data_IF_005013174591
#
_entry.id   IF_005013174591
#
_cell.length_a   1.000
_cell.length_b   1.000
_cell.length_c   1.000
_cell.angle_alpha   90.00
_cell.angle_beta   90.00
_cell.angle_gamma   90.00
#
_symmetry.space_group_name_H-M   'P 1'
#
loop_
_entity.id
_entity.type
_entity.pdbx_description
1 polymer ?
#
# COMPACT_ATOMS: atom_id res chain seq x y z
N UNK A 1 -19.06 40.80 -4.18
CA UNK A 1 -19.50 40.95 -5.94
C UNK A 1 -20.44 41.91 -5.88
N UNK A 2 -21.60 40.92 -5.45
CA UNK A 2 -23.27 41.30 -4.93
C UNK A 2 -23.61 43.05 -4.28
N UNK A 3 -22.19 43.41 -3.48
CA UNK A 3 -22.10 44.15 -2.74
C UNK A 3 -21.65 45.51 -3.70
N UNK A 4 -20.63 45.23 -4.44
CA UNK A 4 -19.72 46.21 -5.23
C UNK A 4 -20.77 46.75 -6.14
N UNK A 5 -21.58 45.80 -7.02
CA UNK A 5 -22.42 46.12 -8.07
C UNK A 5 -23.79 46.52 -7.53
N UNK A 6 -24.20 46.14 -6.58
CA UNK A 6 -25.51 47.19 -5.87
C UNK A 6 -24.87 48.50 -5.47
N UNK A 7 -23.58 48.79 -4.91
CA UNK A 7 -23.40 50.49 -4.63
C UNK A 7 -22.73 50.92 -5.86
N UNK A 8 -22.22 50.10 -7.35
CA UNK A 8 -22.13 50.92 -8.46
C UNK A 8 -23.48 51.47 -8.83
N UNK A 9 -24.58 51.01 -9.11
CA UNK A 9 -25.80 50.48 -9.64
C UNK A 9 -26.33 52.10 -8.67
N UNK A 10 -26.26 52.14 -7.59
CA UNK A 10 -26.88 52.97 -6.19
C UNK A 10 -25.94 54.38 -6.69
N UNK A 11 -24.79 54.17 -6.86
CA UNK A 11 -24.27 55.70 -7.30
C UNK A 11 -24.23 55.87 -8.77
N UNK A 12 -24.98 55.20 -9.50
CA UNK A 12 -25.03 55.73 -11.37
C UNK A 12 -26.87 56.38 -11.47
N UNK A 13 -27.55 55.58 -10.27
CA UNK A 13 -29.14 56.22 -10.35
C UNK A 13 -29.21 57.69 -10.49
N UNK A 14 -28.79 57.99 -9.67
CA UNK A 14 -28.49 59.74 -9.40
C UNK A 14 -28.17 60.85 -11.10
N UNK A 15 -27.09 60.71 -11.24
CA UNK A 15 -26.54 60.75 -12.46
C UNK A 15 -27.55 60.56 -13.54
N UNK A 16 -27.80 59.37 -13.82
CA UNK A 16 -28.69 58.89 -15.21
C UNK A 16 -30.10 59.05 -15.06
N UNK A 17 -30.86 59.35 -14.08
CA UNK A 17 -32.44 59.47 -13.98
C UNK A 17 -32.76 61.03 -13.61
N UNK A 18 -31.51 61.60 -13.71
CA UNK A 18 -32.35 63.14 -13.54
C UNK A 18 -31.16 64.06 -14.53
N UNK A 19 -31.05 63.71 -16.07
CA UNK A 19 -30.42 64.16 -17.48
C UNK A 19 -30.86 65.55 -17.19
N UNK A 20 -30.88 66.47 -17.64
CA UNK A 20 -31.39 67.88 -17.69
C UNK A 20 -30.91 68.04 -19.09
N UNK A 21 -32.27 68.83 -20.08
CA UNK A 21 -31.85 68.64 -21.40
C UNK A 21 -31.14 69.99 -21.57
N UNK A 22 -30.43 69.66 -22.61
CA UNK A 22 -29.20 70.02 -23.01
C UNK A 22 -29.35 71.54 -23.43
N UNK A 23 -30.37 72.11 -23.97
CA UNK A 23 -31.42 73.24 -24.39
C UNK A 23 -32.93 73.64 -24.23
N UNK A 24 -33.66 74.72 -23.98
CA UNK A 24 -34.52 74.90 -24.12
C UNK A 24 -35.48 74.62 -25.07
N UNK A 25 -35.15 73.33 -26.16
CA UNK A 25 -36.11 73.00 -27.33
C UNK A 25 -36.56 71.96 -26.76
N UNK A 26 -37.93 71.58 -27.48
CA UNK A 26 -38.27 70.49 -27.83
C UNK A 26 -37.51 68.92 -27.90
N UNK A 27 -36.72 69.00 -28.75
CA UNK A 27 -35.82 68.03 -28.87
C UNK A 27 -35.26 67.34 -28.03
N UNK A 28 -34.35 68.58 -27.08
CA UNK A 28 -33.70 68.18 -25.96
C UNK A 28 -34.57 68.11 -24.91
N UNK A 29 -35.48 68.61 -24.30
CA UNK A 29 -36.42 67.38 -23.84
C UNK A 29 -36.85 65.93 -23.93
N UNK A 30 -37.13 65.90 -25.23
CA UNK A 30 -37.71 64.56 -25.68
C UNK A 30 -36.61 63.51 -25.18
N UNK A 31 -35.30 64.00 -25.51
CA UNK A 31 -34.46 63.19 -25.39
C UNK A 31 -33.59 63.21 -24.44
N UNK A 32 -33.48 63.92 -23.27
CA UNK A 32 -33.91 63.81 -21.74
C UNK A 32 -34.75 62.71 -21.07
N UNK A 33 -35.98 62.73 -21.54
CA UNK A 33 -37.25 61.86 -21.03
C UNK A 33 -36.90 60.94 -21.59
N UNK A 34 -36.15 60.44 -23.01
CA UNK A 34 -35.93 59.22 -23.10
C UNK A 34 -34.69 58.72 -22.40
N UNK A 35 -33.71 59.31 -21.99
CA UNK A 35 -32.51 58.70 -21.21
C UNK A 35 -32.92 58.57 -20.08
N UNK A 36 -34.17 59.25 -19.26
CA UNK A 36 -34.79 58.89 -17.69
C UNK A 36 -35.79 57.92 -18.21
N UNK A 37 -36.73 57.62 -18.93
CA UNK A 37 -37.23 56.64 -18.90
C UNK A 37 -36.19 55.14 -19.11
N UNK A 38 -35.11 54.99 -19.79
CA UNK A 38 -34.31 54.39 -20.06
C UNK A 38 -33.20 53.76 -18.38
N UNK A 39 -32.95 54.81 -17.96
CA UNK A 39 -32.19 54.83 -16.77
C UNK A 39 -33.41 54.21 -15.62
N UNK A 40 -34.35 54.50 -15.64
CA UNK A 40 -35.65 53.72 -14.42
C UNK A 40 -35.96 52.14 -14.80
N UNK A 41 -36.02 51.84 -15.98
CA UNK A 41 -36.17 50.44 -16.71
C UNK A 41 -34.91 49.76 -16.62
N UNK A 42 -33.45 50.29 -16.68
CA UNK A 42 -32.27 49.89 -15.81
C UNK A 42 -32.20 49.72 -14.69
N UNK A 43 -32.56 50.29 -13.96
CA UNK A 43 -32.57 49.98 -12.53
C UNK A 43 -33.95 49.03 -11.92
N UNK A 44 -34.85 48.92 -12.60
CA UNK A 44 -35.81 48.19 -12.09
C UNK A 44 -35.88 46.59 -12.66
N UNK A 45 -34.73 46.33 -13.84
CA UNK A 45 -34.29 45.03 -13.99
C UNK A 45 -32.99 44.77 -13.59
N UNK A 46 -32.20 45.87 -12.56
CA UNK A 46 -30.68 45.35 -11.61
C UNK A 46 -31.46 45.03 -10.29
N UNK A 47 -32.69 45.55 -9.71
CA UNK A 47 -33.30 45.05 -9.18
C UNK A 47 -34.01 43.71 -8.85
N UNK A 48 -34.62 43.35 -10.15
CA UNK A 48 -34.65 42.22 -10.53
C UNK A 48 -33.88 40.86 -10.44
N UNK A 49 -32.92 41.27 -11.36
CA UNK A 49 -31.74 40.75 -11.20
C UNK A 49 -31.26 39.98 -9.64
N UNK A 50 -30.84 41.34 -8.67
CA UNK A 50 -30.36 40.86 -7.63
C UNK A 50 -31.26 39.73 -6.82
N UNK A 51 -32.62 40.24 -6.65
CA UNK A 51 -33.56 39.21 -5.98
C UNK A 51 -33.31 37.55 -6.69
N UNK A 52 -33.36 37.32 -8.01
CA UNK A 52 -32.90 36.31 -8.84
C UNK A 52 -31.63 35.94 -8.18
N UNK A 53 -30.56 36.57 -8.33
CA UNK A 53 -29.27 35.92 -7.35
C UNK A 53 -29.28 35.73 -6.21
N UNK A 54 -30.29 36.36 -5.12
CA UNK A 54 -30.34 35.86 -4.20
C UNK A 54 -30.93 34.25 -3.88
N UNK A 55 -32.15 34.43 -4.82
CA UNK A 55 -32.96 32.98 -4.51
C UNK A 55 -31.84 31.76 -5.03
N UNK A 56 -31.65 32.41 -6.05
CA UNK A 56 -30.49 31.03 -6.94
C UNK A 56 -29.55 30.74 -5.82
N UNK A 57 -29.01 31.40 -5.05
CA UNK A 57 -27.54 31.14 -3.87
C UNK A 57 -28.71 30.64 -3.23
N UNK A 58 -29.49 30.79 -2.45
CA UNK A 58 -30.56 30.14 -1.36
C UNK A 58 -30.88 28.47 -2.05
N UNK A 59 -31.10 28.47 -3.20
CA UNK A 59 -31.22 27.51 -4.09
C UNK A 59 -29.85 26.31 -3.95
N UNK A 60 -28.93 27.03 -4.43
CA UNK A 60 -27.62 26.22 -4.28
C UNK A 60 -27.14 25.38 -2.61
N UNK A 61 -27.47 26.42 -2.06
CA UNK A 61 -26.88 26.36 -0.69
C UNK A 61 -27.95 25.25 0.11
N UNK A 62 -29.52 25.15 -0.07
CA UNK A 62 -30.42 24.52 0.47
C UNK A 62 -29.70 22.77 -0.50
N UNK A 63 -29.63 23.02 -1.74
CA UNK A 63 -29.47 21.70 -2.92
C UNK A 63 -27.93 20.79 -1.93
N UNK A 64 -26.77 21.85 -2.09
CA UNK A 64 -25.61 21.71 -1.25
C UNK A 64 -26.01 20.74 0.45
N UNK A 65 -26.82 21.66 1.23
CA UNK A 65 -27.13 20.65 2.70
C UNK A 65 -27.95 19.50 2.75
N UNK A 66 -28.92 19.66 1.02
CA UNK A 66 -29.57 17.86 1.20
C UNK A 66 -28.55 17.25 0.22
N UNK A 67 -27.43 17.39 0.05
CA UNK A 67 -26.51 16.22 -0.50
C UNK A 67 -25.15 16.04 0.64
N UNK A 68 -25.41 16.81 1.36
CA UNK A 68 -24.77 16.39 3.13
C UNK A 68 -25.80 15.45 4.02
N UNK A 69 -26.43 16.26 3.98
CA UNK A 69 -27.40 15.07 4.80
C UNK A 69 -27.93 14.00 4.37
N UNK A 70 -27.97 13.57 3.09
CA UNK A 70 -28.16 12.14 2.46
C UNK A 70 -26.54 11.49 2.92
N UNK A 71 -25.50 12.26 2.61
CA UNK A 71 -23.97 11.64 3.32
C UNK A 71 -24.01 11.37 4.66
N UNK A 72 -24.64 12.07 5.35
CA UNK A 72 -24.04 11.31 6.89
C UNK A 72 -25.33 10.66 6.93
N UNK A 73 -26.93 10.65 6.66
CA UNK A 73 -27.63 9.56 6.50
C UNK A 73 -27.07 8.33 6.40
N UNK A 74 -26.37 7.76 5.15
CA UNK A 74 -25.83 6.82 4.54
C UNK A 74 -24.14 6.13 5.26
N UNK A 75 -23.80 7.54 5.90
CA UNK A 75 -22.62 7.02 6.73
C UNK A 75 -22.87 6.33 8.07
N UNK A 76 -23.65 6.59 8.36
CA UNK A 76 -24.22 6.24 10.08
C UNK A 76 -24.70 4.77 10.17
N UNK A 77 -25.31 3.99 9.35
CA UNK A 77 -25.79 2.76 9.30
C UNK A 77 -24.30 1.47 9.24
N UNK A 78 -23.67 2.61 7.88
CA UNK A 78 -22.32 1.50 7.96
C UNK A 78 -21.85 1.86 8.95
N UNK A 79 -21.30 2.33 9.72
CA UNK A 79 -20.54 2.48 10.97
C UNK A 79 -21.45 1.64 12.25
N UNK A 80 -22.34 1.61 12.38
CA UNK A 80 -23.54 0.73 12.84
C UNK A 80 -22.76 -0.84 12.77
N UNK A 81 -23.27 -1.52 11.66
CA UNK A 81 -22.96 -2.24 11.17
C UNK A 81 -21.41 -2.93 11.68
N UNK A 82 -20.51 -1.66 11.46
CA UNK A 82 -18.78 -2.28 11.52
C UNK A 82 -18.85 -1.84 12.57
N UNK A 83 -19.15 -1.35 13.73
CA UNK A 83 -19.33 -1.71 15.13
C UNK A 83 -19.62 -2.91 15.62
N UNK A 84 -21.00 -3.47 14.80
CA UNK A 84 -20.86 -4.80 15.62
C UNK A 84 -20.55 -5.74 15.35
N UNK A 85 -20.00 -5.63 14.07
CA UNK A 85 -19.02 -6.48 13.39
C UNK A 85 -17.72 -6.90 14.49
N UNK A 86 -16.99 -5.53 14.83
CA UNK A 86 -16.20 -5.33 15.88
C UNK A 86 -16.50 -6.21 17.04
N UNK A 87 -17.52 -6.15 17.88
CA UNK A 87 -17.70 -6.20 19.06
C UNK A 87 -18.13 -7.72 18.71
N UNK A 88 -19.02 -8.06 17.78
CA UNK A 88 -19.21 -9.54 17.69
C UNK A 88 -17.58 -10.42 17.47
N UNK A 89 -16.61 -10.22 17.02
CA UNK A 89 -15.65 -10.67 16.62
C UNK A 89 -14.94 -10.63 18.03
N UNK A 90 -15.02 -9.35 18.54
CA UNK A 90 -14.20 -9.32 20.28
C UNK A 90 -14.55 -10.21 21.28
N UNK A 91 -16.05 -10.25 20.88
CA UNK A 91 -16.24 -11.22 22.03
C UNK A 91 -16.38 -12.95 21.77
N UNK A 92 -16.25 -13.18 20.56
CA UNK A 92 -16.03 -14.28 20.31
C UNK A 92 -14.21 -14.53 20.53
N UNK A 93 -13.28 -13.39 20.33
CA UNK A 93 -12.59 -13.90 20.61
C UNK A 93 -11.62 -13.60 21.75
N UNK A 94 -12.38 -12.97 22.93
CA UNK A 94 -12.30 -12.44 24.30
C UNK A 94 -11.41 -13.70 24.78
N UNK A 95 -12.41 -14.84 25.20
CA UNK A 95 -11.81 -16.41 25.98
C UNK A 95 -10.27 -16.55 25.30
N UNK A 96 -10.40 -16.77 23.89
CA UNK A 96 -8.83 -17.21 23.49
C UNK A 96 -7.80 -16.11 23.39
N UNK A 97 -8.25 -15.02 23.36
CA UNK A 97 -7.04 -13.75 24.11
C UNK A 97 -6.74 -13.98 25.15
N UNK A 98 -7.54 -14.15 25.94
CA UNK A 98 -7.22 -14.58 27.46
C UNK A 98 -6.28 -15.47 27.80
N UNK A 99 -6.34 -16.57 27.25
CA UNK A 99 -5.73 -17.77 27.67
C UNK A 99 -4.67 -18.40 26.92
N UNK A 100 -4.52 -17.66 25.66
CA UNK A 100 -3.91 -17.78 24.74
C UNK A 100 -2.79 -16.85 24.23
N UNK A 101 -3.36 -15.98 24.32
CA UNK A 101 -2.46 -14.69 24.13
C UNK A 101 -2.71 -14.80 22.15
N UNK A 102 -3.59 -15.04 21.81
CA UNK A 102 -4.34 -15.44 20.15
C UNK A 102 -5.85 -15.25 20.19
N UNK A 103 -6.36 -14.29 19.06
CA UNK A 103 -7.61 -14.47 19.13
C UNK A 103 -8.05 -15.71 17.99
N UNK A 104 -9.45 -16.07 18.19
CA UNK A 104 -9.55 -17.21 17.48
C UNK A 104 -9.52 -16.94 16.21
N UNK A 105 -10.40 -16.01 16.05
CA UNK A 105 -10.82 -15.58 14.30
C UNK A 105 -10.18 -13.91 13.90
N UNK A 106 -9.04 -14.01 12.94
CA UNK A 106 -8.80 -12.38 12.46
C UNK A 106 -7.00 -12.79 11.90
N UNK A 107 -6.74 -11.74 10.87
CA UNK A 107 -5.38 -11.87 10.29
C UNK A 107 -4.56 -11.18 11.45
N UNK A 108 -3.07 -11.80 11.64
CA UNK A 108 -2.12 -11.38 12.03
C UNK A 108 -1.89 -9.76 11.55
N UNK A 109 -0.99 -9.35 12.49
CA UNK A 109 -0.88 -7.27 12.16
C UNK A 109 0.90 -7.75 11.54
N UNK A 110 0.93 -6.88 10.64
CA UNK A 110 2.01 -6.97 9.86
C UNK A 110 3.12 -6.44 10.35
N UNK A 111 4.31 -6.52 10.48
CA UNK A 111 5.60 -5.86 10.60
C UNK A 111 5.75 -4.25 10.57
N UNK A 112 5.82 -3.52 10.66
CA UNK A 112 6.33 -1.92 10.50
C UNK A 112 7.62 -1.92 9.69
N UNK A 113 7.36 -1.54 8.98
CA UNK A 113 8.07 -0.97 7.57
C UNK A 113 9.50 -0.35 8.11
N UNK A 114 10.59 -0.92 7.77
CA UNK A 114 12.04 -0.32 8.28
C UNK A 114 12.50 -0.66 9.37
N UNK A 115 11.81 -1.20 10.10
CA UNK A 115 11.93 -1.85 11.55
C UNK A 115 12.75 -3.43 11.42
N UNK A 116 12.48 -4.21 10.63
CA UNK A 116 12.48 -5.50 10.44
C UNK A 116 12.03 -6.49 11.50
N UNK A 117 10.29 -5.95 11.84
CA UNK A 117 9.83 -5.95 12.85
C UNK A 117 8.84 -7.82 12.02
N UNK A 118 8.45 -8.36 12.95
CA UNK A 118 8.14 -9.74 12.65
C UNK A 118 6.58 -9.45 12.25
N UNK A 119 5.89 -10.51 10.97
CA UNK A 119 4.29 -10.21 10.96
C UNK A 119 3.63 -10.85 12.09
N UNK A 120 2.35 -10.84 12.79
CA UNK A 120 1.51 -11.21 13.73
C UNK A 120 1.14 -12.60 13.51
N UNK A 121 0.97 -13.48 14.49
CA UNK A 121 0.44 -15.06 13.65
C UNK A 121 -0.94 -14.59 13.21
N UNK A 122 -2.15 -15.12 12.74
CA UNK A 122 -2.94 -15.41 12.48
C UNK A 122 -4.48 -15.78 13.55
N UNK A 123 -5.56 -15.94 13.68
CA UNK A 123 -6.17 -16.59 14.32
C UNK A 123 -5.85 -17.95 14.54
N UNK A 124 -6.71 -18.83 15.86
CA UNK A 124 -6.37 -19.87 16.10
C UNK A 124 -7.15 -21.19 14.88
N UNK A 125 -8.34 -20.28 14.19
CA UNK A 125 -9.12 -21.38 13.66
C UNK A 125 -9.33 -20.63 12.15
N UNK A 126 -9.56 -19.31 12.12
CA UNK A 126 -9.48 -19.05 10.85
C UNK A 126 -8.68 -17.34 10.44
N UNK A 127 -7.47 -16.92 9.85
CA UNK A 127 -6.75 -15.87 9.64
C UNK A 127 -5.92 -16.24 9.03
N UNK A 128 -4.96 -15.37 8.58
CA UNK A 128 -3.72 -15.14 7.77
C UNK A 128 -2.62 -14.59 8.73
N UNK A 129 -1.59 -15.16 8.46
CA UNK A 129 -0.46 -14.42 9.08
C UNK A 129 0.21 -13.07 8.64
N UNK A 130 0.42 -11.92 9.62
CA UNK A 130 0.82 -10.87 8.90
C UNK A 130 2.15 -10.81 8.45
N UNK A 131 2.11 -10.05 7.20
CA UNK A 131 3.43 -10.37 6.62
C UNK A 131 4.75 -9.40 7.13
N UNK A 132 5.86 -9.65 7.23
CA UNK A 132 7.21 -9.20 7.83
C UNK A 132 7.21 -7.87 7.69
N UNK A 133 7.68 -6.78 8.19
CA UNK A 133 8.00 -5.53 8.26
C UNK A 133 9.66 -5.78 7.29
N UNK A 134 9.68 -4.79 6.39
CA UNK A 134 11.32 -4.59 5.77
C UNK A 134 12.36 -4.30 6.53
N UNK A 135 13.76 -4.52 6.81
CA UNK A 135 14.56 -3.98 7.26
C UNK A 135 15.00 -2.26 6.73
N UNK A 136 15.54 -2.03 8.34
CA UNK A 136 16.29 -0.63 8.06
C UNK A 136 17.72 -0.58 7.33
N UNK A 137 17.99 -0.01 7.52
CA UNK A 137 19.71 0.05 6.62
C UNK A 137 20.31 -0.99 6.94
N UNK A 138 21.12 -2.03 6.26
CA UNK A 138 21.57 -3.27 6.87
C UNK A 138 21.23 -4.31 7.65
N UNK A 139 19.87 -3.68 8.15
CA UNK A 139 19.13 -5.04 8.82
C UNK A 139 18.43 -5.85 8.44
N UNK A 140 17.87 -7.00 8.47
CA UNK A 140 17.38 -8.02 8.25
C UNK A 140 15.81 -7.53 8.04
N UNK A 141 14.92 -7.84 7.01
CA UNK A 141 13.56 -8.02 6.94
C UNK A 141 12.75 -8.98 8.31
N UNK A 142 11.68 -8.80 9.06
CA UNK A 142 10.99 -8.95 9.77
C UNK A 142 10.42 -10.73 9.17
N UNK A 143 10.21 -11.46 10.04
CA UNK A 143 9.65 -13.13 9.54
C UNK A 143 7.90 -12.48 9.15
N UNK A 144 7.55 -13.47 8.29
CA UNK A 144 6.09 -13.71 7.87
C UNK A 144 5.07 -14.06 9.21
N UNK A 145 4.54 -13.80 9.86
CA UNK A 145 3.29 -14.20 10.97
C UNK A 145 2.72 -15.85 9.81
N UNK A 146 2.74 -16.65 10.80
CA UNK A 146 2.08 -18.18 10.61
C UNK A 146 0.37 -17.88 10.97
N UNK A 147 0.00 -18.52 10.10
CA UNK A 147 -1.77 -18.55 9.69
C UNK A 147 -2.25 -19.44 10.96
N UNK A 148 -3.19 -19.50 10.92
CA UNK A 148 -4.22 -20.02 11.57
C UNK A 148 -4.80 -21.93 10.95
N UNK A 149 -5.67 -22.09 11.46
CA UNK A 149 -6.15 -23.39 11.07
C UNK A 149 -6.43 -23.31 9.65
N UNK A 150 -7.28 -22.50 9.25
CA UNK A 150 -7.47 -21.83 7.64
C UNK A 150 -6.90 -20.62 7.38
N UNK A 151 -5.89 -20.38 6.60
CA UNK A 151 -5.58 -19.20 5.97
C UNK A 151 -4.06 -19.49 5.45
N UNK A 152 -4.07 -18.26 5.29
CA UNK A 152 -2.36 -18.19 4.34
C UNK A 152 -1.24 -17.57 5.63
N UNK A 153 -0.42 -18.28 5.35
CA UNK A 153 1.02 -17.41 5.89
C UNK A 153 1.12 -15.97 5.73
N UNK A 154 1.76 -15.44 6.18
CA UNK A 154 2.36 -13.88 5.91
C UNK A 154 3.44 -14.00 5.11
N UNK A 155 3.96 -12.99 4.20
CA UNK A 155 5.36 -13.12 3.30
C UNK A 155 6.31 -12.38 4.22
N UNK A 156 7.81 -12.87 4.03
CA UNK A 156 8.78 -12.41 4.92
C UNK A 156 9.09 -10.78 4.48
N UNK A 157 9.72 -9.88 5.59
CA UNK A 157 9.92 -8.30 5.04
C UNK A 157 11.21 -8.79 4.30
N UNK A 158 11.62 -7.85 3.44
CA UNK A 158 12.59 -7.57 2.77
C UNK A 158 13.93 -7.31 3.34
N UNK A 159 14.57 -7.57 3.29
CA UNK A 159 16.34 -7.16 4.16
C UNK A 159 16.88 -5.41 3.69
N UNK A 160 17.43 -4.85 4.47
CA UNK A 160 17.70 -3.37 4.26
C UNK A 160 18.87 -3.40 3.28
N UNK A 161 18.67 -2.19 2.63
CA UNK A 161 19.96 -2.33 1.90
C UNK A 161 21.20 -1.04 2.31
N UNK A 162 22.16 -1.53 2.77
CA UNK A 162 23.48 -0.81 2.67
C UNK A 162 24.30 0.37 2.20
N UNK A 163 23.74 1.42 1.83
CA UNK A 163 24.11 2.71 1.41
C UNK A 163 25.19 3.44 2.16
N UNK A 164 25.38 3.38 3.61
CA UNK A 164 26.02 4.05 4.34
C UNK A 164 27.45 4.40 4.23
N UNK A 165 27.97 3.69 3.30
CA UNK A 165 29.71 3.65 2.90
C UNK A 165 29.80 4.99 2.05
N UNK A 166 29.23 5.92 1.81
CA UNK A 166 29.36 6.90 0.90
C UNK A 166 30.05 8.47 1.85
N UNK A 167 29.71 8.33 2.97
CA UNK A 167 30.73 9.09 4.11
C UNK A 167 31.94 8.06 4.66
N UNK A 168 33.10 7.95 3.89
CA UNK A 168 34.25 8.21 4.08
C UNK A 168 34.38 6.99 5.44
N UNK A 169 33.65 6.56 6.05
CA UNK A 169 33.93 5.86 7.61
C UNK A 169 34.03 4.44 6.61
N UNK A 170 35.54 4.02 7.48
CA UNK A 170 35.64 2.45 7.12
C UNK A 170 34.87 1.42 7.82
N UNK A 171 33.33 0.82 7.51
CA UNK A 171 32.79 0.30 8.20
C UNK A 171 31.55 -0.52 7.45
N UNK A 172 31.72 -0.91 6.20
CA UNK A 172 30.03 -1.37 5.20
C UNK A 172 29.81 -2.25 6.42
N UNK A 173 28.86 -2.41 5.91
CA UNK A 173 27.35 -3.56 6.40
C UNK A 173 27.49 -4.51 5.19
N UNK A 174 26.95 -5.70 5.71
CA UNK A 174 26.52 -6.30 4.56
C UNK A 174 24.88 -5.54 4.26
N UNK A 175 24.58 -6.21 3.15
CA UNK A 175 22.75 -5.97 3.16
C UNK A 175 21.97 -6.67 3.76
N UNK A 176 20.77 -6.41 4.58
CA UNK A 176 20.26 -7.14 5.46
C UNK A 176 19.66 -8.26 5.10
N UNK A 177 19.22 -9.65 5.27
CA UNK A 177 18.75 -10.60 4.74
C UNK A 177 17.39 -10.66 4.72
N UNK A 178 16.93 -11.27 4.03
CA UNK A 178 15.54 -11.57 3.71
C UNK A 178 15.01 -12.07 4.80
N UNK A 179 13.22 -11.75 5.74
CA UNK A 179 12.72 -12.44 6.44
C UNK A 179 12.51 -13.77 5.62
N UNK A 180 12.19 -14.99 6.75
CA UNK A 180 11.39 -15.89 6.16
C UNK A 180 9.86 -15.70 6.00
N UNK A 181 9.25 -16.61 5.20
CA UNK A 181 7.85 -16.82 4.87
C UNK A 181 6.69 -17.38 5.96
N UNK A 182 6.03 -16.79 6.42
CA UNK A 182 5.06 -17.57 7.64
C UNK A 182 4.44 -19.09 7.31
N UNK A 183 4.29 -20.08 7.99
CA UNK A 183 3.55 -21.38 7.75
C UNK A 183 2.42 -21.13 7.65
N UNK A 184 1.72 -22.00 6.72
CA UNK A 184 0.35 -22.23 7.04
C UNK A 184 0.36 -24.02 7.48
N UNK A 185 -1.13 -23.74 8.25
CA UNK A 185 -1.33 -24.87 9.35
C UNK A 185 -2.35 -26.45 8.10
N UNK A 186 -3.43 -26.09 8.50
CA UNK A 186 -4.20 -26.98 7.22
C UNK A 186 -4.84 -26.34 6.45
N UNK A 187 -5.35 -25.72 5.87
CA UNK A 187 -5.84 -25.29 4.60
C UNK A 187 -5.53 -23.55 4.53
N UNK A 188 -4.39 -23.92 3.70
CA UNK A 188 -3.98 -21.86 3.28
C UNK A 188 -2.91 -22.70 2.38
N UNK A 189 -2.09 -21.41 1.78
CA UNK A 189 -0.59 -21.23 0.74
C UNK A 189 0.20 -21.07 1.82
N UNK A 190 1.40 -21.33 2.12
CA UNK A 190 2.93 -20.10 2.84
C UNK A 190 3.19 -19.03 2.51
N UNK A 191 3.54 -18.31 3.11
CA UNK A 191 4.27 -17.16 3.02
C UNK A 191 5.62 -17.29 1.62
N UNK A 192 5.57 -16.42 1.26
CA UNK A 192 6.98 -15.79 0.45
C UNK A 192 8.06 -16.03 1.48
N UNK A 193 9.47 -15.92 0.91
CA UNK A 193 10.68 -15.62 1.91
C UNK A 193 10.89 -13.81 1.31
N UNK A 194 11.41 -13.01 1.95
CA UNK A 194 11.48 -11.52 1.43
C UNK A 194 12.93 -11.85 0.77
N UNK A 195 13.46 -10.49 -0.12
CA UNK A 195 14.28 -10.39 -0.70
C UNK A 195 15.40 -10.13 0.16
N UNK A 196 16.93 -10.44 0.12
CA UNK A 196 17.97 -9.74 0.56
C UNK A 196 18.37 -8.55 0.43
N UNK A 197 18.61 -7.51 1.23
CA UNK A 197 19.33 -6.24 0.75
C UNK A 197 19.87 -6.01 0.05
N UNK A 198 20.69 -4.96 -0.79
CA UNK A 198 21.91 -4.78 -1.38
C UNK A 198 23.18 -4.50 -0.08
N UNK A 199 24.13 -4.90 -0.71
CA UNK A 199 24.96 -4.36 -0.11
C UNK A 199 26.35 -3.37 -0.83
N UNK A 200 27.06 -2.05 -0.59
CA UNK A 200 27.55 -1.70 -1.20
C UNK A 200 28.94 -1.63 -0.79
N UNK A 201 29.41 -1.57 0.22
CA UNK A 201 30.50 -2.16 0.69
C UNK A 201 31.08 -3.97 1.42
N UNK A 202 30.18 -4.17 1.11
CA UNK A 202 30.51 -5.65 1.59
C UNK A 202 29.45 -6.54 0.93
N UNK A 203 28.96 -7.77 1.43
CA UNK A 203 28.22 -8.69 0.37
C UNK A 203 26.85 -8.23 0.80
N UNK A 204 25.43 -8.55 -0.67
CA UNK A 204 24.38 -8.72 -0.41
C UNK A 204 24.16 -9.85 0.38
N UNK A 205 22.51 -9.04 1.21
CA UNK A 205 22.37 -10.40 2.20
C UNK A 205 21.42 -11.02 2.10
N UNK A 206 21.49 -12.40 2.16
CA UNK A 206 20.33 -13.58 1.53
C UNK A 206 19.19 -13.13 1.97
N UNK A 207 18.44 -14.29 0.67
CA UNK A 207 17.08 -14.18 0.57
C UNK A 207 16.23 -15.11 1.42
N UNK A 208 15.21 -14.91 2.19
CA UNK A 208 14.71 -15.58 3.02
C UNK A 208 14.10 -16.67 2.42
N UNK A 209 13.56 -17.80 3.71
CA UNK A 209 12.94 -19.28 3.12
C UNK A 209 11.67 -18.55 3.11
N UNK A 210 11.14 -19.87 2.34
CA UNK A 210 10.01 -19.93 1.97
C UNK A 210 9.03 -20.76 3.21
N UNK A 211 7.85 -20.12 2.80
CA UNK A 211 7.33 -21.18 4.58
C UNK A 211 6.69 -22.32 4.01
N UNK A 212 6.59 -23.06 5.33
CA UNK A 212 6.09 -24.64 4.91
C UNK A 212 3.98 -24.48 4.93
N UNK A 213 3.86 -25.26 3.66
CA UNK A 213 2.66 -25.63 3.86
C UNK A 213 1.85 -26.65 4.88
N UNK A 214 0.72 -26.28 5.14
CA UNK A 214 0.04 -27.39 5.85
C UNK A 214 -0.42 -28.77 5.09
N UNK A 215 -1.37 -29.52 5.51
CA UNK A 215 -2.17 -30.77 4.93
C UNK A 215 -2.69 -30.26 3.03
N UNK A 216 -2.80 -29.21 3.23
CA UNK A 216 -3.52 -28.86 2.06
C UNK A 216 -3.15 -27.26 1.49
N UNK A 217 -2.35 -27.26 1.00
CA UNK A 217 -1.97 -25.88 -0.05
C UNK A 217 -0.45 -25.71 -0.69
N UNK A 218 0.09 -24.74 -1.09
CA UNK A 218 1.29 -24.73 -1.07
C UNK A 218 2.43 -24.22 -0.96
N UNK A 219 3.72 -24.49 -0.64
CA UNK A 219 4.93 -24.14 -0.03
C UNK A 219 5.26 -22.76 -0.56
N UNK A 220 5.47 -22.06 0.04
CA UNK A 220 5.75 -20.32 -0.05
C UNK A 220 7.21 -19.95 -0.84
N UNK A 221 7.31 -19.28 -1.96
CA UNK A 221 9.34 -19.42 -2.63
C UNK A 221 10.43 -18.66 -1.98
N UNK A 222 11.35 -18.52 -1.94
CA UNK A 222 12.44 -18.11 -1.20
C UNK A 222 12.17 -16.77 -2.01
N UNK A 223 12.99 -16.24 -1.08
CA UNK A 223 13.36 -14.81 -1.41
C UNK A 223 14.48 -14.38 -2.24
N UNK A 224 14.52 -13.65 -3.48
CA UNK A 224 16.15 -13.20 -3.86
C UNK A 224 17.04 -12.72 -3.34
N UNK A 225 18.57 -12.79 -3.39
CA UNK A 225 19.39 -12.78 -2.50
C UNK A 225 19.68 -11.46 -3.06
N UNK A 226 20.24 -10.32 -2.39
CA UNK A 226 20.93 -8.96 -2.55
C UNK A 226 22.25 -8.95 -3.61
N UNK A 227 22.12 -7.92 -4.35
CA UNK A 227 23.15 -7.93 -5.04
C UNK A 227 24.61 -6.84 -4.19
N UNK A 228 25.48 -7.23 -4.34
CA UNK A 228 26.63 -6.66 -3.92
C UNK A 228 27.46 -5.61 -4.87
N UNK A 229 27.61 -4.60 -4.98
CA UNK A 229 28.11 -3.51 -5.34
C UNK A 229 29.65 -2.65 -5.00
N UNK A 230 30.08 -3.63 -3.88
CA UNK A 230 31.39 -3.10 -3.68
C UNK A 230 32.73 -3.27 -4.73
N UNK A 231 33.11 -2.10 -4.96
CA UNK A 231 34.08 -2.05 -5.83
C UNK A 231 35.78 -3.07 -4.95
N UNK A 232 35.68 -2.88 -4.12
CA UNK A 232 36.72 -3.81 -2.90
C UNK A 232 36.61 -5.34 -3.08
N UNK A 233 35.91 -6.13 -2.94
CA UNK A 233 35.24 -7.27 -3.39
C UNK A 233 34.29 -7.37 -2.26
N UNK A 234 32.64 -7.63 -2.40
CA UNK A 234 31.52 -8.70 -1.59
C UNK A 234 30.50 -9.25 -2.50
N UNK A 235 30.77 -10.46 -1.87
CA UNK A 235 29.85 -11.55 -2.81
C UNK A 235 28.82 -11.42 -2.96
N UNK A 236 27.77 -11.82 -3.70
CA UNK A 236 25.93 -11.57 -4.00
C UNK A 236 25.61 -12.71 -3.17
N UNK A 237 24.44 -11.91 -2.31
CA UNK A 237 23.59 -12.76 -1.87
C UNK A 237 22.96 -14.31 -1.80
N UNK A 238 22.99 -15.50 -1.20
CA UNK A 238 22.31 -16.50 -1.53
C UNK A 238 21.17 -16.55 -1.84
N UNK A 239 20.17 -17.19 -2.20
CA UNK A 239 18.88 -17.11 -2.90
C UNK A 239 18.33 -17.91 -1.93
N UNK A 240 16.87 -17.57 -1.00
CA UNK A 240 16.02 -18.90 -0.52
C UNK A 240 16.15 -19.52 -0.82
N UNK A 241 15.67 -20.43 0.35
CA UNK A 241 15.27 -22.27 -0.24
C UNK A 241 13.43 -21.54 0.10
N UNK A 242 12.94 -22.75 -1.21
CA UNK A 242 11.43 -22.66 -1.45
C UNK A 242 10.70 -23.38 -0.41
N UNK A 243 9.44 -23.39 0.52
CA UNK A 243 9.26 -24.05 1.67
C UNK A 243 8.13 -25.90 0.90
N UNK A 244 7.93 -26.22 1.70
CA UNK A 244 7.72 -27.87 1.22
C UNK A 244 6.22 -27.34 1.41
N UNK A 245 5.42 -28.82 0.62
CA UNK A 245 4.42 -28.73 1.12
C UNK A 245 4.22 -29.86 1.77
N UNK A 246 2.74 -30.47 2.26
CA UNK A 246 2.86 -31.76 3.05
C UNK A 246 1.90 -32.83 1.99
N UNK A 247 0.51 -32.78 2.07
CA UNK A 247 -0.05 -33.61 1.31
C UNK A 247 -0.52 -33.76 0.15
N UNK A 248 -1.46 -32.42 0.01
CA UNK A 248 -1.74 -31.68 -1.21
C UNK A 248 -1.16 -30.51 -1.44
N UNK A 249 -0.50 -30.44 -2.66
CA UNK A 249 0.10 -29.22 -3.11
C UNK A 249 1.47 -28.96 -3.84
N UNK A 250 2.30 -28.13 -4.25
CA UNK A 250 3.29 -27.80 -4.80
C UNK A 250 4.81 -27.81 -3.75
N UNK A 251 5.58 -27.77 -3.88
CA UNK A 251 6.54 -26.99 -2.96
C UNK A 251 6.68 -25.78 -3.80
N UNK A 252 7.67 -24.88 -2.89
CA UNK A 252 7.65 -23.29 -3.31
C UNK A 252 8.91 -23.62 -3.94
N UNK A 253 9.23 -22.58 -5.05
CA UNK A 253 10.67 -22.58 -6.14
C UNK A 253 11.61 -21.94 -5.02
N UNK A 254 12.73 -22.16 -5.10
CA UNK A 254 13.84 -21.62 -4.73
C UNK A 254 14.24 -20.41 -5.80
N UNK A 255 14.51 -19.36 -5.22
CA UNK A 255 14.48 -18.07 -5.63
C UNK A 255 16.18 -17.82 -6.36
N UNK A 256 16.74 -16.73 -7.17
CA UNK A 256 17.75 -16.44 -7.49
C UNK A 256 18.91 -16.05 -6.34
N UNK A 257 20.02 -16.25 -6.51
CA UNK A 257 21.05 -15.33 -5.91
C UNK A 257 21.68 -14.06 -6.52
N UNK A 258 21.76 -13.35 -5.97
CA UNK A 258 22.58 -12.06 -6.07
C UNK A 258 23.70 -11.80 -6.65
N UNK A 259 23.90 -10.64 -7.66
CA UNK A 259 25.45 -10.55 -8.74
C UNK A 259 26.13 -9.36 -7.91
N UNK A 260 27.47 -9.93 -7.58
CA UNK A 260 28.48 -9.15 -7.43
C UNK A 260 29.31 -8.68 -8.48
N UNK A 261 29.67 -7.54 -8.15
CA UNK A 261 30.52 -6.65 -9.11
C UNK A 261 31.93 -7.66 -9.35
N UNK A 262 32.50 -7.90 -8.10
CA UNK A 262 33.63 -7.86 -7.77
C UNK A 262 34.32 -9.58 -7.74
N UNK A 263 33.54 -9.87 -6.99
CA UNK A 263 33.65 -11.61 -6.70
C UNK A 263 32.18 -12.35 -6.83
N UNK A 264 31.91 -13.53 -6.13
CA UNK A 264 31.29 -14.20 -6.67
C UNK A 264 29.77 -14.12 -6.62
N UNK A 265 28.78 -14.74 -7.15
CA UNK A 265 27.24 -14.25 -7.35
C UNK A 265 27.42 -15.23 -6.58
N UNK A 266 25.95 -14.94 -5.54
CA UNK A 266 25.40 -16.19 -4.59
C UNK A 266 24.74 -16.80 -5.27
N UNK A 267 25.07 -18.51 -4.83
CA UNK A 267 24.09 -19.44 -5.32
C UNK A 267 22.49 -19.51 -5.05
N UNK A 268 22.06 -19.82 -6.42
CA UNK A 268 20.24 -20.44 -6.27
C UNK A 268 20.16 -21.15 -5.08
N UNK A 269 18.60 -20.69 -4.33
CA UNK A 269 17.97 -21.33 -3.51
C UNK A 269 17.63 -22.80 -4.28
N UNK A 270 17.36 -23.88 -3.34
CA UNK A 270 16.77 -25.11 -3.60
C UNK A 270 15.35 -25.33 -3.57
N UNK A 271 14.69 -25.51 -4.85
CA UNK A 271 12.83 -25.99 -4.20
C UNK A 271 12.93 -26.73 -2.92
N UNK A 272 11.44 -26.29 -2.92
CA UNK A 272 10.77 -26.83 -1.70
C UNK A 272 10.15 -28.46 -2.30
N UNK A 273 10.09 -29.47 -1.17
CA UNK A 273 9.51 -30.54 -1.73
C UNK A 273 7.74 -30.81 -2.10
N UNK A 274 7.54 -31.08 -3.24
CA UNK A 274 6.23 -31.19 -3.12
C UNK A 274 5.80 -32.00 -2.04
N UNK A 275 4.11 -32.57 -2.10
CA UNK A 275 3.24 -32.91 -1.02
C UNK A 275 3.10 -34.40 -2.09
N UNK A 276 2.53 -35.40 -0.93
CA UNK A 276 2.06 -36.58 -1.48
C UNK A 276 1.24 -36.57 -2.61
N UNK A 277 0.59 -35.56 -2.89
CA UNK A 277 -0.16 -35.33 -4.36
C UNK A 277 -0.03 -34.14 -4.88
N UNK A 278 1.52 -33.61 -5.03
CA UNK A 278 1.56 -32.31 -5.72
C UNK A 278 3.37 -32.54 -6.44
N UNK A 279 3.81 -31.53 -7.03
CA UNK A 279 4.96 -31.71 -7.72
C UNK A 279 6.05 -30.72 -6.44
N UNK A 280 7.52 -30.88 -6.87
CA UNK A 280 7.99 -30.28 -5.88
C UNK A 280 8.71 -28.81 -7.02
N UNK A 281 9.04 -27.94 -6.02
CA UNK A 281 9.33 -26.65 -6.77
C UNK A 281 10.86 -26.79 -7.30
N UNK A 282 10.91 -25.62 -8.59
CA UNK A 282 12.15 -25.17 -9.11
C UNK A 282 13.42 -25.02 -8.51
N UNK A 283 14.98 -25.07 -8.13
CA UNK A 283 15.67 -24.30 -8.30
C UNK A 283 15.83 -23.19 -9.03
N UNK A 284 16.71 -22.16 -8.02
CA UNK A 284 16.57 -20.87 -8.49
C UNK A 284 17.93 -20.47 -8.91
N UNK A 285 18.48 -19.55 -10.06
CA UNK A 285 19.30 -19.43 -10.67
C UNK A 285 20.67 -19.28 -9.70
N UNK A 286 21.68 -19.19 -9.82
CA UNK A 286 22.85 -18.47 -9.61
C UNK A 286 23.14 -17.22 -10.16
N UNK A 287 23.82 -16.45 -8.77
CA UNK A 287 24.12 -14.93 -8.94
C UNK A 287 25.30 -14.71 -10.15
N UNK A 288 25.06 -13.51 -11.22
CA UNK A 288 26.66 -13.48 -11.45
C UNK A 288 27.52 -12.67 -10.94
N UNK A 289 28.24 -12.81 -11.24
CA UNK A 289 29.69 -12.60 -11.20
C UNK A 289 30.59 -11.76 -12.17
N UNK A 290 30.54 -10.32 -12.38
CA UNK A 290 30.87 -9.55 -13.09
C UNK A 290 32.75 -9.89 -13.15
N UNK A 291 33.74 -9.73 -12.26
CA UNK A 291 34.92 -10.40 -12.51
C UNK A 291 35.52 -11.75 -12.01
N UNK A 292 34.22 -11.98 -10.71
CA UNK A 292 33.90 -13.60 -10.11
C UNK A 292 33.53 -14.78 -11.16
N UNK A 293 33.50 -15.84 -10.23
CA UNK A 293 32.56 -16.62 -10.38
C UNK A 293 31.01 -16.28 -10.27
N UNK A 294 30.10 -16.74 -11.24
CA UNK A 294 28.42 -17.04 -10.88
C UNK A 294 28.61 -17.94 -10.11
N UNK A 295 27.38 -17.75 -9.21
CA UNK A 295 27.12 -18.80 -8.13
C UNK A 295 26.22 -19.90 -8.71
N UNK A 296 26.42 -20.75 -7.87
CA UNK A 296 25.57 -22.13 -8.36
C UNK A 296 24.03 -22.11 -8.51
N UNK A 297 23.26 -22.73 -9.28
CA UNK A 297 21.93 -23.00 -9.15
C UNK A 297 21.51 -23.91 -8.47
N UNK A 298 20.58 -23.42 -7.40
CA UNK A 298 19.43 -24.26 -6.51
C UNK A 298 19.39 -25.56 -7.26
N UNK A 299 19.37 -26.70 -6.90
CA UNK A 299 18.66 -28.05 -7.04
C UNK A 299 16.90 -27.73 -7.37
N UNK A 300 16.07 -28.54 -8.28
CA UNK A 300 14.47 -28.70 -8.35
C UNK A 300 14.39 -29.98 -7.37
N UNK A 301 12.92 -29.91 -6.37
CA UNK A 301 13.02 -30.71 -6.10
C UNK A 301 11.33 -32.05 -6.42
N UNK A 302 11.46 -33.00 -6.24
CA UNK A 302 10.53 -33.79 -6.75
C UNK A 302 9.55 -33.87 -6.12
N UNK A 303 8.21 -34.10 -6.25
CA UNK A 303 7.11 -34.61 -5.72
C UNK A 303 7.03 -35.92 -4.87
N UNK A 304 6.05 -36.79 -3.76
CA UNK A 304 7.27 -38.01 -3.57
C UNK A 304 6.10 -38.67 -3.84
N UNK A 305 4.73 -37.87 -4.96
CA UNK A 305 3.85 -39.05 -5.50
C UNK A 305 4.32 -38.88 -6.82
N UNK A 306 5.09 -38.78 -7.57
CA UNK A 306 5.47 -38.35 -9.54
C UNK A 306 6.29 -39.56 -9.61
N UNK A 307 5.18 -40.54 -9.69
CA UNK A 307 6.72 -42.06 -10.38
C UNK A 307 5.79 -42.27 -11.55
#
# INVERSE_FOLDING_TARGET
MQSVLSAANSAAAGPTMAVMAAGADEVSALIAGLFDAHAQAYQALSAQALVFHDQFVQMLNAGAGSYAAAEAANASPLQVVQNLGQNVLAAVNAPTQAVLGRPLIGDGANGWPNTGGDGGAGGLLYGNGGNGGSGGLAQAGGNGGAAGLIGNGGSGGAGGADFAGTSGGMGGATGGDGGQGGNAALFGNSGDGGAGGAGANLDGGNGGLGGNAGLFGDGGHGGAGGVSFDPAGGDGGNGGQGGNATLFGYGGHGSAGGSSLNLAGGDGGDGGQGGFFGGGGAGGDGGAGFFGNGGAGGSGQFGVGAS
#
